data_IF_534716883152
#
_entry.id   IF_534716883152
#
_cell.length_a   1.000
_cell.length_b   1.000
_cell.length_c   1.000
_cell.angle_alpha   90.00
_cell.angle_beta   90.00
_cell.angle_gamma   90.00
#
_symmetry.space_group_name_H-M   'P 1'
#
loop_
_entity.id
_entity.type
_entity.pdbx_description
1 polymer ?
#
# COMPACT_ATOMS: atom_id res chain seq x y z
N UNK A 1 -31.91 7.70 19.32
CA UNK A 1 -31.13 9.37 19.20
C UNK A 1 -30.15 9.76 19.85
N UNK A 2 -28.70 9.04 19.81
CA UNK A 2 -28.02 9.53 20.51
C UNK A 2 -26.92 10.63 19.44
N UNK A 3 -26.80 11.53 19.64
CA UNK A 3 -26.30 12.81 19.83
C UNK A 3 -24.60 12.32 19.24
N UNK A 4 -23.91 11.66 18.07
CA UNK A 4 -22.81 11.62 17.66
C UNK A 4 -22.05 13.20 17.93
N UNK A 5 -21.46 13.63 18.85
CA UNK A 5 -20.72 14.84 19.22
C UNK A 5 -19.32 14.70 18.61
N UNK A 6 -19.30 14.70 17.53
CA UNK A 6 -17.97 15.13 16.50
C UNK A 6 -17.14 15.78 17.60
N UNK A 7 -16.76 15.44 18.60
CA UNK A 7 -15.17 15.90 19.64
C UNK A 7 -14.13 15.83 18.46
N UNK A 8 -13.45 16.63 18.09
CA UNK A 8 -12.21 16.96 17.37
C UNK A 8 -10.98 16.59 18.46
N UNK A 9 -9.99 15.55 18.51
CA UNK A 9 -9.13 15.83 19.57
C UNK A 9 -7.61 16.34 18.87
N UNK A 10 -7.28 17.19 19.46
CA UNK A 10 -5.37 17.21 18.55
C UNK A 10 -4.69 16.59 19.40
N UNK A 11 -3.79 15.95 18.49
CA UNK A 11 -2.55 15.17 19.44
C UNK A 11 -1.63 15.65 18.73
N UNK A 12 -0.79 16.32 20.27
CA UNK A 12 0.62 16.34 19.87
C UNK A 12 1.53 15.30 20.16
N UNK A 13 2.57 15.35 19.31
CA UNK A 13 3.47 14.26 19.53
C UNK A 13 4.85 14.85 19.67
N UNK A 14 5.41 14.44 20.74
CA UNK A 14 6.66 14.31 21.22
C UNK A 14 7.85 13.52 21.15
N UNK A 15 9.29 13.46 21.35
CA UNK A 15 9.89 12.69 21.96
C UNK A 15 10.95 14.10 22.93
N UNK A 16 10.95 13.14 24.24
CA UNK A 16 11.49 13.99 25.45
C UNK A 16 12.24 12.68 26.27
N UNK A 17 13.41 13.47 27.29
CA UNK A 17 14.17 12.37 27.77
C UNK A 17 13.54 13.02 29.70
N UNK A 18 13.89 12.06 30.59
CA UNK A 18 13.88 12.59 31.58
C UNK A 18 12.84 13.03 32.28
N UNK A 19 12.92 14.39 33.07
CA UNK A 19 12.05 14.86 33.12
C UNK A 19 11.29 16.22 32.26
N UNK A 20 10.69 16.31 32.13
CA UNK A 20 9.91 17.21 30.83
C UNK A 20 8.57 17.99 31.08
N UNK A 21 8.34 18.23 32.35
CA UNK A 21 7.46 19.54 32.88
C UNK A 21 6.26 19.15 32.39
N UNK A 22 5.94 17.74 32.93
CA UNK A 22 4.33 17.24 33.35
C UNK A 22 4.31 16.29 34.50
N UNK A 23 4.96 15.98 35.52
CA UNK A 23 5.10 15.09 36.91
C UNK A 23 5.31 13.82 36.16
N UNK A 24 5.31 13.36 35.04
CA UNK A 24 5.72 11.83 34.78
C UNK A 24 6.86 11.86 34.47
N UNK A 25 8.26 11.83 35.01
CA UNK A 25 9.03 11.45 34.33
C UNK A 25 9.88 10.22 33.91
N UNK A 26 10.47 10.42 32.41
CA UNK A 26 10.62 9.12 32.30
C UNK A 26 12.46 8.58 32.98
N UNK A 27 12.50 7.56 32.39
CA UNK A 27 13.33 6.92 33.52
C UNK A 27 14.97 6.23 32.60
N UNK A 28 15.15 6.61 31.68
CA UNK A 28 16.05 6.39 30.58
C UNK A 28 15.94 4.66 29.64
N UNK A 29 16.83 4.28 29.17
CA UNK A 29 16.91 2.92 28.80
C UNK A 29 15.87 2.05 29.30
N UNK A 30 14.65 1.61 28.48
CA UNK A 30 13.64 0.35 29.27
C UNK A 30 13.15 1.14 30.02
N UNK A 31 12.42 0.15 30.64
CA UNK A 31 10.71 0.66 31.59
C UNK A 31 9.80 1.84 30.97
N UNK A 32 10.00 3.13 31.38
CA UNK A 32 8.72 3.42 30.81
C UNK A 32 9.04 3.92 28.88
N UNK A 33 8.55 3.76 27.89
CA UNK A 33 8.62 3.52 26.66
C UNK A 33 8.08 4.71 26.06
N UNK A 34 6.26 5.51 26.88
CA UNK A 34 5.94 6.14 26.72
C UNK A 34 4.54 6.37 27.67
N UNK A 35 3.92 7.94 27.49
CA UNK A 35 2.71 8.12 28.02
C UNK A 35 1.73 8.80 27.41
N UNK A 36 0.62 8.69 27.12
CA UNK A 36 -0.41 9.44 26.92
C UNK A 36 -1.28 9.88 27.66
N UNK A 37 -1.75 11.31 27.39
CA UNK A 37 -3.45 11.96 28.18
C UNK A 37 -3.92 11.67 27.32
N UNK A 38 -5.76 11.16 28.66
CA UNK A 38 -6.50 10.53 28.04
C UNK A 38 -7.49 12.14 28.03
N UNK A 39 -8.46 11.93 27.20
CA UNK A 39 -9.96 12.89 26.79
C UNK A 39 -10.04 13.31 27.73
N UNK A 40 -10.35 14.44 27.80
CA UNK A 40 -11.08 15.49 29.14
C UNK A 40 -10.16 15.70 29.84
N UNK A 41 -8.77 15.74 29.91
CA UNK A 41 -7.88 16.31 30.54
C UNK A 41 -7.35 17.64 30.18
N UNK A 42 -6.18 18.30 30.72
CA UNK A 42 -5.95 19.31 30.32
C UNK A 42 -4.81 19.34 29.72
N UNK A 43 -4.31 18.30 29.24
CA UNK A 43 -3.42 17.83 28.08
C UNK A 43 -4.20 16.83 26.97
N UNK A 44 -5.11 16.73 26.95
CA UNK A 44 -5.91 16.16 26.77
C UNK A 44 -5.23 15.42 24.54
N UNK A 45 -4.48 14.23 24.35
CA UNK A 45 -3.93 14.32 23.14
C UNK A 45 -2.62 14.17 23.29
N UNK A 46 -1.77 15.14 24.35
CA UNK A 46 -0.35 14.58 24.06
C UNK A 46 0.22 13.56 24.86
N UNK A 47 1.23 12.80 23.23
CA UNK A 47 1.57 11.83 23.30
C UNK A 47 3.26 12.28 23.49
N UNK A 48 3.90 11.75 24.74
CA UNK A 48 5.20 11.88 25.04
C UNK A 48 6.24 10.04 24.42
N UNK A 49 6.82 10.22 23.96
CA UNK A 49 7.69 9.14 23.57
C UNK A 49 9.62 9.01 24.52
N UNK A 50 9.75 8.05 25.41
CA UNK A 50 11.09 8.55 25.88
C UNK A 50 11.81 8.22 24.86
N UNK A 51 12.63 9.59 24.53
CA UNK A 51 13.87 9.22 23.54
C UNK A 51 15.18 8.30 23.81
N UNK A 52 15.01 8.52 24.72
CA UNK A 52 16.71 6.99 25.45
C UNK A 52 16.12 5.50 24.98
N UNK A 53 15.04 5.61 24.29
CA UNK A 53 14.90 4.05 24.20
C UNK A 53 14.94 3.86 22.26
N UNK A 54 15.64 2.65 22.56
CA UNK A 54 16.48 2.12 20.36
C UNK A 54 15.12 1.62 20.03
N UNK A 55 14.00 3.14 19.46
CA UNK A 55 13.30 2.95 18.50
C UNK A 55 13.81 2.89 17.34
N UNK A 56 12.36 1.25 16.80
CA UNK A 56 12.60 0.67 15.72
C UNK A 56 11.81 0.63 14.66
N UNK A 57 11.65 0.16 13.60
CA UNK A 57 9.66 0.07 12.77
C UNK A 57 9.87 -1.17 12.55
N UNK A 58 9.10 -2.05 12.54
CA UNK A 58 9.14 -3.59 12.05
C UNK A 58 9.99 -4.43 12.09
N UNK A 59 10.56 -4.43 13.19
CA UNK A 59 11.27 -5.07 14.15
C UNK A 59 11.67 -5.55 15.13
N UNK A 60 12.18 -6.40 15.88
CA UNK A 60 12.20 -6.75 17.16
C UNK A 60 13.89 -6.68 17.57
N UNK A 61 14.74 -6.02 17.10
CA UNK A 61 15.63 -5.84 17.25
C UNK A 61 15.80 -4.20 18.37
N UNK A 62 14.43 -3.29 18.33
CA UNK A 62 14.67 -2.95 19.24
C UNK A 62 13.09 -2.22 19.55
N UNK A 63 12.65 -1.23 20.52
CA UNK A 63 11.28 -0.86 20.40
C UNK A 63 10.40 -0.47 19.41
N UNK A 64 9.96 -1.11 19.11
CA UNK A 64 8.98 -1.02 17.88
C UNK A 64 7.90 0.51 18.43
N UNK A 65 8.30 1.37 17.06
CA UNK A 65 7.55 2.81 17.33
C UNK A 65 6.13 2.50 17.31
N UNK A 66 6.08 1.87 16.06
CA UNK A 66 4.51 1.65 15.42
C UNK A 66 3.79 0.80 16.52
N UNK A 67 4.30 -0.44 17.38
CA UNK A 67 3.68 -0.84 18.61
C UNK A 67 3.36 0.19 19.58
N UNK A 68 4.22 0.73 20.09
CA UNK A 68 4.36 1.72 21.33
C UNK A 68 2.98 2.74 21.02
N UNK A 69 3.05 3.49 19.63
CA UNK A 69 2.29 4.58 18.97
C UNK A 69 0.64 4.14 19.34
N UNK A 70 0.68 2.77 18.75
CA UNK A 70 -0.64 2.47 18.53
C UNK A 70 -1.33 2.22 19.87
N UNK A 71 -0.90 1.52 20.92
CA UNK A 71 -0.62 1.94 22.54
C UNK A 71 -1.45 3.34 23.04
N UNK A 72 -0.58 4.50 22.79
CA UNK A 72 -0.50 5.45 23.45
C UNK A 72 -1.41 6.05 22.28
N UNK A 73 -1.80 6.05 21.34
CA UNK A 73 -2.93 6.30 20.67
C UNK A 73 -4.51 6.02 20.89
N UNK A 74 -4.15 4.54 21.79
CA UNK A 74 -5.51 4.00 22.60
C UNK A 74 -5.75 4.89 23.45
N UNK A 75 -4.75 5.14 24.61
CA UNK A 75 -4.82 6.23 25.64
C UNK A 75 -5.61 7.37 25.24
N UNK A 76 -4.65 8.01 24.44
CA UNK A 76 -5.73 9.49 23.75
C UNK A 76 -6.95 9.08 23.37
N UNK A 77 -7.48 7.88 22.73
CA UNK A 77 -9.08 7.78 22.69
C UNK A 77 -9.50 7.27 23.67
N UNK A 78 -9.01 7.04 24.68
CA UNK A 78 -9.97 7.00 25.94
C UNK A 78 -10.02 5.30 26.58
N UNK A 79 -9.26 4.67 25.50
CA UNK A 79 -8.74 3.00 26.01
C UNK A 79 -7.93 2.81 27.36
N UNK A 80 -7.92 2.44 28.44
CA UNK A 80 -7.83 1.69 29.72
C UNK A 80 -6.84 0.52 28.97
N UNK A 81 -5.30 0.15 30.00
CA UNK A 81 -4.91 -0.92 29.60
C UNK A 81 -6.11 -2.14 29.43
N UNK A 82 -5.60 -3.27 28.92
CA UNK A 82 -6.17 -4.13 29.05
C UNK A 82 -5.68 -5.44 29.94
N UNK A 83 -6.43 -6.28 30.07
CA UNK A 83 -5.55 -7.62 30.70
C UNK A 83 -5.49 -8.65 30.00
N UNK A 84 -6.20 -8.93 28.56
CA UNK A 84 -5.37 -10.03 27.33
C UNK A 84 -4.16 -9.49 27.06
N UNK A 85 -3.71 -11.00 27.19
CA UNK A 85 -1.97 -11.12 26.96
C UNK A 85 -2.07 -10.82 25.44
N UNK A 86 -1.24 -9.88 24.29
CA UNK A 86 -0.71 -9.43 23.49
C UNK A 86 -1.89 -8.92 22.45
N UNK A 87 -3.17 -8.36 23.24
CA UNK A 87 -4.19 -6.96 23.19
C UNK A 87 -2.75 -5.63 22.75
N UNK A 88 -3.19 -4.95 21.80
CA UNK A 88 -2.33 -3.58 22.15
C UNK A 88 -2.52 -2.93 22.88
N UNK A 89 -3.31 -2.59 23.62
CA UNK A 89 -3.33 -1.72 24.95
C UNK A 89 -3.00 -2.95 26.49
N UNK A 90 -2.21 -4.35 26.27
CA UNK A 90 -1.63 -4.52 27.00
C UNK A 90 -0.77 -3.81 27.86
N UNK A 91 -0.20 -3.62 29.34
CA UNK A 91 0.35 -2.90 29.74
C UNK A 91 1.85 -2.78 30.01
N UNK A 92 2.13 -4.28 29.21
CA UNK A 92 3.44 -4.77 28.76
C UNK A 92 3.73 -4.88 27.52
N UNK A 93 5.08 -4.15 26.68
CA UNK A 93 4.99 -4.37 25.88
C UNK A 93 5.24 -5.50 24.70
N UNK A 94 4.83 -5.83 23.96
CA UNK A 94 5.21 -7.03 23.11
C UNK A 94 5.02 -7.05 21.99
N UNK A 95 6.37 -7.20 21.11
CA UNK A 95 6.14 -6.97 19.97
C UNK A 95 5.46 -8.41 19.06
N UNK A 96 4.89 -7.42 18.13
CA UNK A 96 3.59 -7.94 16.86
C UNK A 96 3.50 -7.28 15.41
N UNK A 97 4.53 -7.93 14.46
CA UNK A 97 4.68 -7.93 13.00
C UNK A 97 3.84 -8.70 12.20
N UNK A 98 3.26 -8.34 11.09
CA UNK A 98 2.43 -6.96 11.41
C UNK A 98 1.64 -6.25 12.50
N UNK A 99 1.30 -5.40 12.84
CA UNK A 99 0.63 -4.55 13.58
C UNK A 99 -1.35 -4.96 13.71
N UNK A 100 -1.20 -6.06 14.53
CA UNK A 100 -2.68 -6.39 14.77
C UNK A 100 -3.46 -6.06 16.48
N UNK A 101 -5.03 -5.01 15.88
CA UNK A 101 -5.73 -5.20 16.95
C UNK A 101 -6.23 -6.17 17.33
N UNK A 102 -6.31 -6.25 18.75
CA UNK A 102 -6.96 -7.78 19.40
C UNK A 102 -8.34 -7.55 19.44
N UNK A 103 -9.44 -8.68 19.38
CA UNK A 103 -10.73 -8.33 19.29
C UNK A 103 -11.43 -7.39 20.90
N UNK A 104 -10.41 -7.72 22.12
CA UNK A 104 -10.35 -6.92 23.05
C UNK A 104 -10.70 -5.40 22.51
N UNK A 105 -8.98 -5.04 21.93
CA UNK A 105 -9.11 -3.71 21.65
C UNK A 105 -10.50 -2.83 21.00
N UNK A 106 -10.53 -3.68 19.58
CA UNK A 106 -11.67 -3.52 18.56
C UNK A 106 -13.08 -3.28 19.64
N UNK A 107 -13.51 -4.44 20.43
CA UNK A 107 -14.07 -4.14 21.06
C UNK A 107 -14.45 -3.25 21.96
N UNK A 108 -12.90 -2.74 22.44
CA UNK A 108 -13.08 -1.23 23.31
C UNK A 108 -12.99 -0.12 22.91
N UNK A 109 -12.55 0.03 21.43
CA UNK A 109 -12.96 1.38 21.05
C UNK A 109 -13.77 1.37 20.11
N UNK A 110 -14.66 0.20 19.53
CA UNK A 110 -16.15 0.51 19.50
C UNK A 110 -17.07 0.79 20.40
N UNK A 111 -16.73 -0.03 21.77
CA UNK A 111 -17.87 1.05 22.55
C UNK A 111 -17.77 1.97 22.84
N UNK A 112 -16.81 3.02 22.62
CA UNK A 112 -16.60 4.31 22.83
C UNK A 112 -17.03 5.19 21.64
N UNK A 113 -17.04 4.37 20.20
CA UNK A 113 -16.92 5.50 19.55
C UNK A 113 -18.18 5.16 18.72
N UNK A 114 -18.40 3.80 18.66
CA UNK A 114 -19.50 3.20 17.95
C UNK A 114 -18.20 1.80 16.59
N UNK A 115 -19.13 0.70 15.79
CA UNK A 115 -18.65 0.26 15.10
C UNK A 115 -18.08 1.34 13.79
N UNK A 116 -17.30 1.19 13.08
CA UNK A 116 -17.39 1.45 11.90
C UNK A 116 -18.35 2.01 11.01
N UNK A 117 -18.47 2.71 10.68
CA UNK A 117 -20.09 3.23 9.59
C UNK A 117 -19.43 2.05 8.30
N UNK A 118 -20.37 0.98 8.25
CA UNK A 118 -20.66 0.16 7.22
C UNK A 118 -21.04 0.97 6.16
N UNK A 119 -20.29 1.51 5.33
CA UNK A 119 -21.00 1.63 3.91
C UNK A 119 -21.79 0.71 3.26
N UNK A 120 -23.38 0.73 3.55
CA UNK A 120 -23.76 -0.22 3.64
C UNK A 120 -23.82 -0.91 1.65
N UNK A 121 -22.68 -1.31 1.07
CA UNK A 121 -23.32 -1.92 0.33
C UNK A 121 -24.17 -3.05 0.42
N UNK A 122 -25.74 -3.12 0.20
CA UNK A 122 -26.27 -4.29 0.50
C UNK A 122 -26.37 -5.08 -0.41
N UNK A 123 -25.34 -6.17 -0.59
CA UNK A 123 -25.47 -7.74 -1.25
C UNK A 123 -26.56 -8.54 -0.68
N UNK A 124 -27.57 -8.71 -1.09
CA UNK A 124 -28.00 -9.73 -0.73
C UNK A 124 -27.19 -11.16 -0.11
N UNK A 125 -27.46 -11.34 1.17
CA UNK A 125 -26.65 -12.51 2.23
C UNK A 125 -27.88 -13.40 1.15
N UNK A 126 -27.65 -14.43 0.78
CA UNK A 126 -27.30 -16.16 1.11
C UNK A 126 -26.32 -17.05 1.03
N UNK A 127 -26.00 -17.24 2.23
CA UNK A 127 -25.39 -18.49 2.68
C UNK A 127 -24.08 -19.11 1.78
N UNK A 128 -22.84 -18.61 2.24
CA UNK A 128 -21.62 -19.52 2.84
C UNK A 128 -20.39 -18.58 2.69
N UNK A 129 -20.01 -18.99 3.81
CA UNK A 129 -18.67 -18.17 4.41
C UNK A 129 -17.26 -17.89 3.11
N UNK A 130 -17.48 -16.65 3.16
CA UNK A 130 -15.91 -16.27 2.83
C UNK A 130 -15.59 -15.02 3.70
N UNK A 131 -14.85 -15.66 4.81
CA UNK A 131 -13.49 -15.42 5.64
C UNK A 131 -12.93 -14.22 4.17
N UNK A 132 -12.37 -13.34 4.46
CA UNK A 132 -11.83 -12.13 3.12
C UNK A 132 -9.88 -12.73 3.79
N UNK A 133 -9.77 -13.97 3.64
CA UNK A 133 -8.42 -13.86 4.05
C UNK A 133 -7.62 -13.26 2.78
N UNK A 134 -6.62 -12.71 2.94
CA UNK A 134 -5.17 -11.81 2.41
C UNK A 134 -4.96 -12.88 0.76
N UNK A 135 -5.31 -12.05 -0.25
CA UNK A 135 -5.09 -13.05 -1.54
C UNK A 135 -3.61 -13.80 -1.10
N UNK A 136 -3.39 -15.20 -1.81
CA UNK A 136 -2.12 -15.99 -1.64
C UNK A 136 -1.11 -15.38 -3.53
N UNK A 137 -0.67 -15.18 -3.26
CA UNK A 137 0.47 -14.72 -4.15
C UNK A 137 0.33 -16.28 -5.47
N UNK A 138 0.70 -17.78 -5.12
CA UNK A 138 0.64 -18.74 -5.85
C UNK A 138 -0.85 -19.15 -6.55
N UNK A 139 -1.92 -18.89 -6.46
CA UNK A 139 -3.00 -18.37 -6.45
C UNK A 139 -3.81 -17.78 -6.97
N UNK A 140 -3.64 -16.34 -7.38
CA UNK A 140 -3.93 -15.48 -7.31
C UNK A 140 -3.03 -14.81 -9.07
N UNK A 141 -4.05 -14.16 -9.21
CA UNK A 141 -3.57 -13.09 -10.68
C UNK A 141 -3.68 -11.30 -10.14
N UNK A 142 -2.88 -10.60 -10.65
CA UNK A 142 -2.73 -9.26 -10.02
C UNK A 142 -3.38 -8.09 -10.95
N UNK A 143 -3.99 -7.32 -10.42
CA UNK A 143 -4.84 -6.00 -10.56
C UNK A 143 -4.17 -5.47 -11.45
N UNK A 144 -2.50 -4.99 -11.02
CA UNK A 144 -1.64 -4.33 -11.38
C UNK A 144 -0.20 -4.50 -10.88
N UNK A 145 1.15 -4.09 -12.11
CA UNK A 145 2.41 -4.39 -10.99
C UNK A 145 3.22 -3.24 -11.84
N UNK A 146 3.83 -2.95 -11.09
CA UNK A 146 5.29 -1.62 -11.38
C UNK A 146 5.93 -1.83 -10.60
N UNK A 147 7.66 -1.23 -11.12
CA UNK A 147 8.57 -0.82 -10.07
C UNK A 147 8.86 0.54 -9.64
N UNK A 148 8.39 0.31 -8.44
CA UNK A 148 8.75 1.74 -7.57
C UNK A 148 10.01 1.57 -6.54
N UNK A 149 10.61 3.04 -7.12
CA UNK A 149 11.71 3.34 -6.41
C UNK A 149 12.84 2.18 -6.76
N UNK A 150 12.92 1.37 -7.68
CA UNK A 150 13.78 -0.24 -7.84
C UNK A 150 12.80 -1.34 -6.98
N UNK A 151 12.16 -1.15 -6.42
CA UNK A 151 11.72 -2.17 -6.28
C UNK A 151 10.16 -2.64 -7.24
N UNK A 152 10.16 -4.27 -6.98
CA UNK A 152 8.73 -4.40 -7.99
C UNK A 152 7.40 -4.70 -6.75
N UNK A 153 6.57 -4.05 -6.91
CA UNK A 153 4.82 -4.32 -6.62
C UNK A 153 4.48 -4.81 -7.05
N UNK A 154 4.00 -5.87 -6.35
CA UNK A 154 2.20 -6.28 -7.27
C UNK A 154 0.51 -6.01 -6.07
N UNK A 155 -0.04 -5.70 -6.90
CA UNK A 155 -0.99 -5.48 -6.52
C UNK A 155 -2.47 -6.32 -6.75
N UNK A 156 -3.48 -6.63 -5.64
CA UNK A 156 -4.60 -7.25 -5.66
C UNK A 156 -5.63 -6.76 -4.86
N UNK A 157 -6.78 -6.34 -5.37
CA UNK A 157 -7.78 -5.92 -4.44
C UNK A 157 -7.16 -4.84 -3.59
N UNK A 158 -6.97 -4.46 -2.75
CA UNK A 158 -6.58 -3.77 -1.80
C UNK A 158 -5.38 -3.82 -1.03
N UNK A 159 -4.76 -4.91 -1.33
CA UNK A 159 -3.22 -5.42 -1.05
C UNK A 159 -2.24 -5.49 -2.19
N UNK A 160 -1.00 -4.94 -1.38
CA UNK A 160 0.07 -5.13 -2.08
C UNK A 160 1.16 -6.48 -1.97
N UNK A 161 2.27 -6.62 -2.63
CA UNK A 161 3.35 -7.60 -2.54
C UNK A 161 4.16 -6.74 -2.81
N UNK A 162 5.39 -6.35 -1.84
CA UNK A 162 7.01 -5.55 -2.18
C UNK A 162 8.03 -6.80 -2.87
N UNK A 163 8.09 -7.24 -3.34
CA UNK A 163 9.55 -7.68 -3.84
C UNK A 163 11.23 -7.07 -4.13
N UNK A 164 12.18 -7.03 -3.28
CA UNK A 164 13.11 -6.62 -3.30
C UNK A 164 14.53 -7.25 -3.52
N UNK A 165 15.18 -6.97 -4.65
CA UNK A 165 16.15 -8.10 -4.89
C UNK A 165 15.65 -9.90 -5.56
N UNK A 166 14.74 -9.69 -6.31
CA UNK A 166 14.14 -10.50 -6.31
C UNK A 166 13.58 -11.72 -5.14
N UNK A 167 13.07 -10.99 -4.24
CA UNK A 167 12.77 -12.15 -2.71
C UNK A 167 11.49 -10.77 -2.33
N UNK A 168 10.42 -11.64 -1.82
CA UNK A 168 9.29 -11.22 -1.39
C UNK A 168 9.47 -10.51 0.54
N UNK A 169 9.36 -10.05 0.47
CA UNK A 169 9.68 -9.03 1.96
C UNK A 169 8.64 -9.71 2.72
N UNK A 170 8.68 -9.65 4.24
CA UNK A 170 8.58 -9.94 5.37
C UNK A 170 7.35 -8.93 5.09
N UNK A 171 5.77 -9.31 6.30
CA UNK A 171 4.82 -9.01 6.42
C UNK A 171 3.92 -8.58 5.21
N UNK A 172 4.22 -9.04 4.02
CA UNK A 172 3.43 -9.43 2.75
C UNK A 172 2.49 -10.54 2.47
N UNK A 173 1.08 -10.24 1.92
CA UNK A 173 0.77 -9.27 1.56
C UNK A 173 0.02 -8.08 3.16
N UNK A 174 -0.32 -6.99 2.05
CA UNK A 174 -0.26 -6.13 3.56
C UNK A 174 -1.15 -4.88 2.41
N UNK A 175 -1.67 -4.47 3.24
CA UNK A 175 -2.74 -3.13 2.13
C UNK A 175 -1.85 -2.00 1.80
N UNK A 176 -2.10 -1.48 0.65
CA UNK A 176 -1.61 -0.86 -0.03
C UNK A 176 -1.45 0.48 0.67
N UNK A 177 -2.57 0.79 0.93
CA UNK A 177 -2.89 2.02 2.14
C UNK A 177 -1.97 2.46 2.81
N UNK A 178 -1.48 1.07 3.43
CA UNK A 178 0.05 1.27 4.35
C UNK A 178 1.44 1.96 3.74
N UNK A 179 1.21 1.80 2.40
CA UNK A 179 2.39 2.65 1.76
C UNK A 179 2.04 4.35 0.79
N UNK A 180 0.47 4.08 0.64
CA UNK A 180 0.05 5.46 0.13
C UNK A 180 -1.39 5.49 0.62
N UNK A 181 -1.72 6.51 1.55
CA UNK A 181 -2.69 6.95 2.45
C UNK A 181 -3.44 7.29 1.38
N UNK A 182 -4.98 7.24 1.11
CA UNK A 182 -6.05 7.28 -0.10
C UNK A 182 -5.44 6.73 -1.12
N UNK A 183 -4.76 5.71 -1.17
CA UNK A 183 -4.98 5.02 -2.68
C UNK A 183 -5.86 4.47 -3.43
N UNK A 184 -6.75 4.29 -3.91
CA UNK A 184 -8.10 3.25 -4.49
C UNK A 184 -8.16 1.80 -3.92
N UNK A 185 -8.79 1.26 -3.93
CA UNK A 185 -8.74 -0.12 -2.90
C UNK A 185 -8.57 -1.18 -4.25
N UNK A 186 -9.06 -0.65 -5.41
CA UNK A 186 -8.28 -1.31 -6.65
C UNK A 186 -8.08 -0.48 -7.50
N UNK A 187 -6.44 -0.44 -7.81
CA UNK A 187 -6.05 -0.09 -8.63
C UNK A 187 -6.10 -0.65 -10.01
N UNK A 188 -6.27 -0.42 -11.25
CA UNK A 188 -6.12 -1.13 -12.49
C UNK A 188 -4.69 -0.82 -13.34
N UNK A 189 -3.78 0.16 -13.10
CA UNK A 189 -2.54 0.57 -13.70
C UNK A 189 -1.53 0.92 -12.65
N UNK A 190 -0.16 0.60 -12.43
CA UNK A 190 0.77 1.75 -11.76
C UNK A 190 1.96 1.84 -12.80
N UNK A 191 2.61 3.34 -12.38
CA UNK A 191 3.45 3.65 -12.89
C UNK A 191 4.42 4.57 -12.64
N UNK A 192 5.91 4.63 -12.15
CA UNK A 192 6.72 5.61 -11.75
C UNK A 192 7.05 6.42 -13.02
N UNK A 193 6.87 7.47 -12.79
CA UNK A 193 7.38 8.75 -14.32
C UNK A 193 9.21 8.83 -13.66
N UNK A 194 9.37 9.79 -14.56
CA UNK A 194 10.70 10.37 -14.65
C UNK A 194 11.16 10.99 -13.49
N UNK A 195 10.30 11.58 -12.98
CA UNK A 195 10.61 12.43 -11.79
C UNK A 195 10.48 11.73 -10.14
N UNK A 196 10.13 10.49 -10.55
CA UNK A 196 9.68 9.86 -9.04
C UNK A 196 8.76 9.64 -8.82
N UNK A 197 7.78 10.19 -9.28
CA UNK A 197 6.27 10.22 -8.74
C UNK A 197 5.40 9.04 -9.26
N UNK A 198 4.93 8.71 -8.02
CA UNK A 198 4.05 7.05 -8.81
C UNK A 198 2.86 7.80 -8.87
N UNK A 199 2.36 7.15 -9.64
CA UNK A 199 1.10 6.90 -10.58
C UNK A 199 -0.27 5.84 -10.58
N UNK A 200 -1.26 6.17 -9.42
CA UNK A 200 -1.91 4.95 -9.40
C UNK A 200 -3.66 5.32 -10.55
N UNK A 201 -4.02 4.38 -11.22
CA UNK A 201 -5.29 4.60 -11.92
C UNK A 201 -6.21 3.66 -11.45
N UNK A 202 -7.17 4.23 -11.58
CA UNK A 202 -8.29 3.75 -11.57
C UNK A 202 -9.83 4.13 -12.06
N UNK A 203 -10.70 3.34 -13.04
CA UNK A 203 -12.02 3.13 -13.82
C UNK A 203 -11.67 4.99 -14.55
N UNK A 204 -12.12 5.90 -14.54
CA UNK A 204 -11.42 7.31 -15.20
C UNK A 204 -11.06 8.38 -14.67
N UNK A 205 -10.56 7.59 -12.87
CA UNK A 205 -9.41 8.66 -12.43
C UNK A 205 -7.61 8.37 -12.47
N UNK A 206 -7.35 9.09 -12.21
CA UNK A 206 -5.61 8.91 -11.27
C UNK A 206 -5.40 9.78 -9.89
N UNK A 207 -4.45 9.22 -9.37
CA UNK A 207 -3.37 9.60 -8.07
C UNK A 207 -2.52 9.62 -8.41
N UNK A 208 -1.60 10.94 -7.90
CA UNK A 208 -0.30 11.07 -7.99
C UNK A 208 0.13 11.27 -6.71
N UNK A 209 1.55 10.47 -6.37
CA UNK A 209 2.26 10.45 -4.87
C UNK A 209 3.81 10.67 -5.31
N UNK A 210 3.92 11.42 -4.23
CA UNK A 210 5.10 11.55 -4.00
C UNK A 210 6.10 10.76 -2.37
N UNK A 211 6.88 9.62 -2.90
CA UNK A 211 6.78 8.85 -1.94
C UNK A 211 5.69 8.16 -1.04
N UNK A 212 5.29 9.16 0.02
CA UNK A 212 4.04 8.21 0.43
C UNK A 212 2.73 9.34 0.71
N UNK A 213 3.20 10.56 0.03
CA UNK A 213 2.11 11.85 0.24
C UNK A 213 1.80 12.01 -1.14
N UNK A 214 0.04 11.26 -0.95
CA UNK A 214 -0.56 12.12 -2.27
C UNK A 214 -0.43 13.78 -2.58
N UNK A 215 -0.12 13.76 -4.19
CA UNK A 215 -0.03 15.28 -4.25
C UNK A 215 -0.68 15.35 -5.12
N UNK A 216 -1.58 14.61 -5.79
CA UNK A 216 -2.74 15.00 -6.69
C UNK A 216 -3.55 13.55 -6.53
N UNK A 217 -4.94 14.11 -7.16
CA UNK A 217 -6.43 13.47 -7.40
C UNK A 217 -6.90 12.78 -6.21
N UNK A 218 -8.48 12.47 -6.46
CA UNK A 218 -8.64 11.83 -8.19
C UNK A 218 -8.66 12.81 -8.80
N UNK A 219 -8.00 13.18 -10.03
CA UNK A 219 -8.37 13.03 -11.06
C UNK A 219 -8.42 13.22 -12.43
N UNK A 220 -9.15 13.64 -13.13
CA UNK A 220 -9.92 12.28 -14.41
C UNK A 220 -8.57 12.57 -15.22
N UNK A 221 -8.80 11.03 -16.26
CA UNK A 221 -8.10 10.88 -17.37
C UNK A 221 -7.74 11.51 -18.55
N UNK A 222 -9.42 12.38 -18.46
CA UNK A 222 -8.94 12.92 -19.86
C UNK A 222 -8.42 14.85 -19.71
N UNK A 223 -7.82 15.12 -18.16
CA UNK A 223 -6.73 15.73 -18.04
C UNK A 223 -5.37 16.45 -18.54
N UNK A 224 -5.02 14.42 -18.37
CA UNK A 224 -3.92 14.12 -18.82
C UNK A 224 -3.98 14.01 -20.69
N UNK A 225 -4.52 13.89 -21.28
CA UNK A 225 -4.95 14.01 -22.90
C UNK A 225 -5.06 12.16 -22.88
N UNK A 226 -5.74 11.81 -22.06
CA UNK A 226 -6.13 10.13 -22.17
C UNK A 226 -7.61 9.89 -22.70
N UNK A 227 -8.29 9.57 -23.81
CA UNK A 227 -9.93 9.31 -24.08
C UNK A 227 -10.32 8.51 -23.63
N UNK A 228 -9.55 7.27 -22.43
CA UNK A 228 -10.39 6.03 -22.31
C UNK A 228 -9.98 5.77 -20.65
N UNK A 229 -11.06 4.86 -20.33
CA UNK A 229 -11.03 4.87 -19.18
C UNK A 229 -10.57 3.45 -18.44
N UNK A 230 -10.23 2.66 -17.40
CA UNK A 230 -10.11 1.37 -17.02
C UNK A 230 -8.80 0.72 -17.45
N UNK A 231 -7.58 1.84 -17.70
CA UNK A 231 -6.47 1.50 -18.06
C UNK A 231 -6.02 0.20 -17.68
N UNK A 232 -5.12 -0.54 -18.27
CA UNK A 232 -5.00 -1.88 -17.55
C UNK A 232 -3.60 -2.48 -17.52
N UNK A 233 -2.48 -1.66 -17.70
CA UNK A 233 -1.61 -1.81 -17.90
C UNK A 233 -0.93 -0.23 -18.06
N UNK A 234 0.13 0.28 -17.37
CA UNK A 234 1.11 1.37 -17.77
C UNK A 234 2.50 0.95 -17.78
N UNK A 235 3.27 2.01 -18.60
CA UNK A 235 4.66 1.10 -18.58
C UNK A 235 5.18 2.99 -18.82
N UNK A 236 6.15 3.22 -17.68
CA UNK A 236 7.40 3.81 -18.08
C UNK A 236 8.62 3.54 -18.60
N UNK A 237 8.80 3.59 -20.09
CA UNK A 237 9.98 2.79 -20.47
C UNK A 237 11.15 3.64 -20.69
N UNK A 238 12.61 3.55 -20.05
CA UNK A 238 13.88 4.58 -20.61
C UNK A 238 14.65 3.55 -21.33
N UNK A 239 14.56 3.86 -22.69
CA UNK A 239 15.43 4.01 -23.75
C UNK A 239 16.40 5.27 -24.14
N UNK A 240 17.65 4.82 -24.18
CA UNK A 240 18.95 6.13 -24.69
C UNK A 240 18.68 7.85 -23.77
N UNK A 241 18.10 7.67 -22.18
CA UNK A 241 18.11 8.60 -21.50
C UNK A 241 16.48 9.11 -21.87
N UNK A 242 15.16 9.14 -22.01
CA UNK A 242 14.13 9.37 -23.02
C UNK A 242 13.48 8.43 -22.32
N UNK A 243 12.60 8.83 -21.62
CA UNK A 243 11.37 8.57 -20.71
C UNK A 243 10.44 8.61 -21.60
N UNK A 244 9.87 7.62 -22.34
CA UNK A 244 8.10 7.39 -23.04
C UNK A 244 7.30 6.29 -21.98
N UNK A 245 5.95 6.71 -22.01
CA UNK A 245 4.86 6.73 -21.34
C UNK A 245 4.14 6.00 -21.76
N UNK A 246 3.35 4.85 -21.78
CA UNK A 246 2.54 3.73 -22.56
C UNK A 246 1.25 3.52 -21.80
N UNK A 247 0.21 3.67 -21.95
CA UNK A 247 -0.70 3.01 -21.14
C UNK A 247 -1.76 1.87 -21.90
N UNK A 248 -1.66 0.94 -21.32
CA UNK A 248 -2.52 -0.37 -22.21
C UNK A 248 -3.64 -0.51 -22.16
N UNK A 249 -4.98 -0.79 -23.12
CA UNK A 249 -6.10 -1.39 -22.97
C UNK A 249 -6.71 -1.96 -24.14
N UNK A 250 -7.28 -3.30 -23.84
CA UNK A 250 -7.53 -4.34 -24.20
C UNK A 250 -7.71 -3.66 -26.41
N UNK A 251 -6.25 -4.88 -26.18
CA UNK A 251 -5.12 -4.92 -27.65
C UNK A 251 -4.76 -3.64 -28.33
N UNK A 252 -5.11 -2.37 -27.56
CA UNK A 252 -4.31 -1.19 -27.72
C UNK A 252 -3.78 -0.49 -26.84
N UNK A 253 -2.75 0.75 -27.07
CA UNK A 253 -2.28 1.11 -26.42
C UNK A 253 -2.20 2.56 -26.66
N UNK A 254 -1.91 3.27 -25.92
CA UNK A 254 -2.07 5.16 -25.79
C UNK A 254 -0.56 5.58 -25.37
N UNK A 255 0.09 6.43 -26.29
CA UNK A 255 1.53 6.82 -25.46
C UNK A 255 1.25 8.34 -25.78
N UNK A 256 1.47 8.82 -24.28
CA UNK A 256 1.78 10.36 -24.12
C UNK A 256 3.13 11.13 -24.93
N UNK A 257 2.70 11.72 -26.03
CA UNK A 257 3.64 12.72 -26.76
C UNK A 257 3.79 14.31 -25.80
N UNK A 258 4.62 15.01 -26.84
CA UNK A 258 5.13 16.12 -26.09
C UNK A 258 3.77 17.14 -26.76
N UNK A 259 2.50 17.37 -26.84
CA UNK A 259 1.63 17.73 -27.44
C UNK A 259 0.49 17.43 -26.85
N UNK A 260 0.39 17.12 -25.60
CA UNK A 260 -0.46 16.29 -24.64
C UNK A 260 -1.81 15.21 -25.47
N UNK A 261 -1.98 15.08 -26.70
CA UNK A 261 -2.58 14.04 -27.01
C UNK A 261 -2.24 12.64 -27.08
N UNK A 262 -2.95 11.37 -26.75
CA UNK A 262 -2.52 10.37 -26.62
C UNK A 262 -3.54 9.44 -28.04
N UNK A 263 -2.10 8.95 -28.82
CA UNK A 263 -2.53 8.08 -29.95
C UNK A 263 -3.14 7.18 -29.66
N UNK A 264 -4.50 6.80 -29.83
CA UNK A 264 -4.21 4.74 -29.95
C UNK A 264 -3.54 4.35 -31.07
N UNK A 265 -2.69 3.08 -30.90
CA UNK A 265 -2.19 2.31 -31.82
C UNK A 265 -3.08 0.71 -31.25
N UNK A 266 -2.71 -0.13 -32.40
CA UNK A 266 -2.30 -1.60 -31.73
C UNK A 266 -1.73 -2.34 -31.25
N UNK A 267 -1.41 -3.25 -30.05
CA UNK A 267 -0.64 -3.29 -29.28
C UNK A 267 0.45 -4.22 -30.60
N UNK A 268 0.01 -5.26 -31.60
CA UNK A 268 0.71 -5.75 -32.50
C UNK A 268 1.31 -5.02 -33.34
N UNK A 269 0.81 -3.96 -33.19
CA UNK A 269 2.08 -2.89 -34.21
C UNK A 269 3.36 -2.61 -33.66
N UNK A 270 3.45 -2.67 -32.73
CA UNK A 270 5.25 -2.68 -31.81
C UNK A 270 5.48 -3.35 -30.42
N UNK A 271 4.47 -4.01 -30.36
CA UNK A 271 4.63 -4.79 -28.92
C UNK A 271 4.19 -6.51 -29.31
N UNK A 272 4.34 -6.97 -31.23
CA UNK A 272 4.11 -7.95 -31.33
C UNK A 272 4.52 -9.41 -30.58
N UNK A 273 3.40 -10.22 -30.22
CA UNK A 273 3.88 -11.64 -29.53
C UNK A 273 3.21 -11.48 -28.24
N UNK A 274 3.27 -10.40 -27.67
CA UNK A 274 2.37 -10.25 -26.56
C UNK A 274 0.95 -10.37 -26.25
N UNK A 275 0.30 -11.15 -25.27
CA UNK A 275 -1.69 -10.86 -25.54
C UNK A 275 -2.34 -9.42 -25.98
N UNK A 276 -3.27 -9.41 -25.84
CA UNK A 276 -4.08 -8.30 -26.52
C UNK A 276 -4.32 -8.05 -25.58
N UNK A 277 -4.76 -8.80 -23.91
CA UNK A 277 -5.30 -8.39 -22.90
C UNK A 277 -3.55 -8.38 -22.14
N UNK A 278 -3.91 -7.57 -20.94
CA UNK A 278 -2.37 -7.63 -20.63
C UNK A 278 -3.08 -6.78 -18.94
N UNK A 279 -2.34 -7.04 -17.57
CA UNK A 279 -2.95 -6.75 -16.59
C UNK A 279 -1.61 -5.93 -16.17
N UNK A 280 0.09 -5.72 -16.46
CA UNK A 280 0.72 -5.24 -15.96
C UNK A 280 1.71 -4.59 -17.08
N UNK A 281 2.61 -3.88 -16.79
CA UNK A 281 4.29 -3.94 -17.78
C UNK A 281 4.98 -3.05 -16.79
N UNK A 282 6.07 -3.68 -16.79
CA UNK A 282 7.08 -3.13 -16.09
C UNK A 282 8.18 -3.22 -17.14
N UNK A 283 9.16 -2.38 -16.85
CA UNK A 283 10.81 -2.29 -17.11
C UNK A 283 11.98 -3.09 -16.51
N UNK A 284 12.42 -4.04 -16.37
CA UNK A 284 13.59 -4.79 -15.77
C UNK A 284 14.76 -3.82 -15.20
N UNK A 285 15.52 -4.36 -14.28
CA UNK A 285 17.13 -4.26 -13.93
C UNK A 285 17.79 -4.32 -15.49
N UNK A 286 17.81 -4.88 -16.32
CA UNK A 286 18.09 -5.31 -17.49
C UNK A 286 17.51 -4.67 -18.82
N UNK A 287 17.16 -3.83 -18.49
CA UNK A 287 16.17 -2.84 -19.45
C UNK A 287 15.19 -3.69 -20.20
N UNK A 288 14.43 -4.77 -20.12
CA UNK A 288 13.62 -5.37 -21.21
C UNK A 288 12.00 -5.26 -20.42
N UNK A 289 11.25 -4.90 -21.17
CA UNK A 289 9.84 -5.11 -20.94
C UNK A 289 9.21 -6.26 -20.12
N UNK A 290 8.58 -6.16 -19.38
CA UNK A 290 7.87 -7.16 -18.84
C UNK A 290 6.07 -7.26 -18.97
N UNK A 291 5.73 -7.86 -19.26
CA UNK A 291 4.40 -8.29 -19.68
C UNK A 291 3.30 -9.04 -18.79
N UNK A 292 2.44 -8.84 -18.07
CA UNK A 292 1.99 -9.87 -16.80
C UNK A 292 0.07 -9.90 -17.63
N UNK A 293 -0.13 -11.36 -17.65
CA UNK A 293 -1.18 -11.54 -18.32
C UNK A 293 -1.73 -12.68 -17.66
N UNK A 294 -2.55 -12.26 -16.39
CA UNK A 294 -3.13 -13.67 -15.68
C UNK A 294 -2.15 -13.94 -14.70
N UNK A 295 -1.35 -15.34 -14.67
CA UNK A 295 -0.64 -15.66 -13.70
C UNK A 295 0.84 -16.37 -14.86
N UNK A 296 0.50 -15.47 -16.09
CA UNK A 296 2.29 -15.07 -16.91
C UNK A 296 2.36 -13.81 -16.98
N UNK A 297 3.95 -14.21 -17.36
CA UNK A 297 4.28 -12.79 -18.03
C UNK A 297 5.57 -13.66 -19.29
N UNK A 298 5.51 -12.24 -20.14
CA UNK A 298 6.26 -12.20 -21.47
C UNK A 298 7.35 -11.56 -21.16
N UNK A 299 9.15 -11.78 -21.27
CA UNK A 299 9.71 -10.89 -21.38
C UNK A 299 10.04 -10.55 -22.96
N UNK A 300 10.27 -9.19 -23.02
CA UNK A 300 9.97 -8.41 -24.41
C UNK A 300 11.46 -7.79 -24.68
N UNK A 301 11.96 -8.08 -25.44
CA UNK A 301 12.82 -6.87 -25.90
C UNK A 301 12.53 -5.75 -27.04
N UNK A 302 12.66 -4.46 -26.26
CA UNK A 302 12.16 -3.38 -27.09
C UNK A 302 13.06 -3.12 -27.96
N UNK A 303 14.50 -3.64 -28.17
CA UNK A 303 14.95 -2.65 -29.26
C UNK A 303 14.70 -4.00 -30.46
N UNK A 304 15.06 -5.43 -29.91
CA UNK A 304 14.53 -6.48 -31.37
C UNK A 304 13.08 -6.57 -31.95
N UNK A 305 12.24 -5.75 -31.17
CA UNK A 305 11.40 -6.02 -30.99
C UNK A 305 9.83 -7.00 -30.97
N UNK A 306 10.70 -8.24 -30.01
CA UNK A 306 10.19 -9.09 -29.86
C UNK A 306 10.17 -9.84 -28.56
N UNK A 307 8.98 -10.85 -28.18
CA UNK A 307 9.25 -11.62 -27.08
C UNK A 307 10.19 -12.84 -27.07
N UNK A 308 11.29 -12.74 -26.25
CA UNK A 308 12.30 -13.94 -25.55
C UNK A 308 11.93 -15.28 -26.26
N UNK A 309 12.56 -16.54 -26.29
CA UNK A 309 12.08 -17.22 -26.63
C UNK A 309 11.93 -18.15 -25.22
N UNK A 310 11.17 -18.85 -24.47
CA UNK A 310 10.91 -19.58 -23.25
C UNK A 310 10.34 -18.68 -22.73
N UNK A 311 8.92 -18.21 -22.89
CA UNK A 311 7.85 -16.97 -22.64
C UNK A 311 6.62 -17.81 -23.44
N UNK A 312 5.86 -17.51 -22.81
CA UNK A 312 5.12 -17.11 -21.14
C UNK A 312 5.90 -17.59 -20.27
N UNK A 313 6.05 -17.33 -19.09
CA UNK A 313 6.59 -18.40 -17.50
C UNK A 313 5.62 -17.72 -16.98
N UNK A 314 5.59 -18.27 -15.38
CA UNK A 314 4.89 -18.35 -14.32
C UNK A 314 5.11 -16.99 -13.68
N UNK A 315 3.98 -16.28 -13.34
CA UNK A 315 4.64 -15.13 -12.51
C UNK A 315 4.82 -16.16 -10.67
N UNK A 316 3.86 -17.02 -10.38
CA UNK A 316 4.03 -17.39 -8.79
C UNK A 316 5.31 -18.22 -8.99
N UNK A 317 5.78 -18.76 -10.10
CA UNK A 317 6.92 -19.81 -9.83
C UNK A 317 8.08 -18.33 -9.87
N UNK A 318 8.35 -17.64 -10.35
CA UNK A 318 9.67 -17.23 -10.47
C UNK A 318 9.61 -16.16 -9.90
N UNK A 319 8.57 -15.32 -9.75
CA UNK A 319 8.66 -13.78 -8.42
C UNK A 319 8.17 -14.61 -7.14
N UNK A 320 7.72 -15.57 -6.99
CA UNK A 320 6.88 -15.70 -5.24
C UNK A 320 7.72 -17.18 -4.98
N UNK A 321 8.36 -18.06 -6.26
CA UNK A 321 9.02 -19.69 -5.68
C UNK A 321 7.75 -20.60 -5.46
N UNK A 322 6.72 -20.53 -5.81
CA UNK A 322 5.71 -21.19 -5.69
C UNK A 322 6.29 -22.38 -6.98
N UNK A 323 5.39 -23.48 -6.28
CA UNK A 323 5.80 -25.35 -6.99
C UNK A 323 4.73 -24.78 -7.99
N UNK A 324 5.66 -25.66 -8.85
CA UNK A 324 4.67 -25.67 -10.03
C UNK A 324 3.56 -26.22 -9.90
N UNK A 325 2.59 -26.56 -10.55
CA UNK A 325 1.02 -27.23 -10.53
C UNK A 325 1.50 -28.25 -11.39
#
# INVERSE_FOLDING_TARGET
MGNLHTYCIYVCVSHIRFWHGDNLPFDGPGGILAHAFFPRTHREGDIHFDFDESWTVGNELGTDLLQVAAHEFGHVLGLLHSLEPGAIMSPFYSFSYPLQLSEDDKKGIQYLYGPRPQTLLQIPTETNEIITSAPDACHTDFDAVSVIRGELFFFKASYAWRIREGRLQAGYPALASRHWRGIPEKIGAAYEDKKGNIWFFEGSNYWVFDAEHKIKGPDPLHTIGLPVTDIQAALCLKEDHVHRTYFFKSGNYWRLDSQDTAFQRSIQEHWSGIPDEIDAAFQDAHGFVIFISRRQYWKFDSVQRKVLEGYPRSVGADFFGCSMP
#
